data_IF_964973604193
#
_entry.id   IF_964973604193
#
_cell.length_a   1.000
_cell.length_b   1.000
_cell.length_c   1.000
_cell.angle_alpha   90.00
_cell.angle_beta   90.00
_cell.angle_gamma   90.00
#
_symmetry.space_group_name_H-M   'P 1'
#
loop_
_entity.id
_entity.type
_entity.pdbx_description
1 polymer ?
#
# COMPACT_ATOMS: atom_id res chain seq x y z
N UNK A 1 2.11 -3.74 -4.73
CA UNK A 1 3.50 -3.79 -3.85
C UNK A 1 3.85 -2.58 -3.95
N UNK A 2 4.87 -2.27 -2.81
CA UNK A 2 5.75 -1.36 -3.13
C UNK A 2 7.12 -1.38 -4.18
N UNK A 3 7.12 -0.64 -5.18
CA UNK A 3 8.49 -1.16 -6.18
C UNK A 3 9.08 0.11 -5.99
N UNK A 4 10.26 0.20 -6.36
CA UNK A 4 11.08 1.12 -6.99
C UNK A 4 11.39 1.40 -8.85
N UNK A 5 11.22 2.29 -8.93
CA UNK A 5 12.14 2.83 -10.59
C UNK A 5 12.37 4.21 -10.68
N UNK A 6 13.71 4.13 -11.57
CA UNK A 6 14.06 5.15 -11.75
C UNK A 6 14.62 5.25 -13.61
N UNK A 7 14.65 6.64 -13.96
CA UNK A 7 14.48 7.09 -15.13
C UNK A 7 16.03 7.36 -15.93
N UNK A 8 17.06 7.63 -15.26
CA UNK A 8 18.05 8.10 -15.55
C UNK A 8 19.25 7.20 -14.17
N UNK A 9 20.34 6.35 -15.34
CA UNK A 9 21.19 6.28 -14.89
C UNK A 9 22.06 7.13 -14.11
N UNK A 10 22.67 7.59 -12.51
CA UNK A 10 23.50 8.63 -11.91
C UNK A 10 22.54 9.44 -11.32
N UNK A 11 23.08 10.13 -10.60
CA UNK A 11 21.92 11.27 -9.79
C UNK A 11 20.90 11.70 -10.68
N UNK A 12 19.96 11.56 -10.18
CA UNK A 12 18.51 11.25 -10.49
C UNK A 12 17.53 11.27 -9.42
N UNK A 13 16.56 11.41 -9.84
CA UNK A 13 15.30 11.15 -9.41
C UNK A 13 14.25 10.19 -9.63
N UNK A 14 14.58 9.57 -8.33
CA UNK A 14 13.71 7.89 -8.09
C UNK A 14 12.40 8.56 -8.22
N UNK A 15 11.59 7.23 -8.44
CA UNK A 15 10.14 6.99 -7.98
C UNK A 15 9.76 5.86 -7.11
N UNK A 16 9.43 6.05 -5.77
CA UNK A 16 8.85 4.75 -5.58
C UNK A 16 6.93 4.88 -5.55
N UNK A 17 6.71 3.68 -6.09
CA UNK A 17 5.62 3.38 -6.36
C UNK A 17 4.88 2.12 -5.36
N UNK A 18 3.74 2.63 -5.29
CA UNK A 18 2.51 1.68 -4.35
C UNK A 18 1.95 1.23 -5.70
N UNK A 19 1.85 0.65 -6.62
CA UNK A 19 0.93 -0.57 -7.67
C UNK A 19 0.74 -1.65 -7.15
N UNK A 20 -0.88 -1.78 -6.38
CA UNK A 20 -1.47 -2.83 -6.52
C UNK A 20 -2.20 -3.53 -7.69
N UNK A 21 -1.79 -2.90 -9.01
CA UNK A 21 -2.49 -3.16 -10.23
C UNK A 21 -2.04 -4.21 -10.66
N UNK A 22 -0.59 -4.14 -10.54
CA UNK A 22 0.44 -5.23 -10.72
C UNK A 22 0.18 -6.94 -10.19
N UNK A 23 -0.46 -6.46 -8.96
CA UNK A 23 -0.91 -7.86 -7.89
C UNK A 23 -2.21 -7.66 -7.95
N UNK A 24 -2.49 -9.43 -8.16
CA UNK A 24 -3.43 -9.59 -8.43
C UNK A 24 -4.33 -10.88 -7.22
N UNK A 25 -5.27 -11.19 -7.21
CA UNK A 25 -5.54 -12.34 -5.59
C UNK A 25 -5.12 -13.85 -6.84
N UNK A 26 -4.87 -14.64 -6.45
CA UNK A 26 -3.67 -14.61 -4.69
C UNK A 26 -2.16 -14.21 -4.46
N UNK A 27 -1.33 -13.54 -5.73
CA UNK A 27 -0.37 -13.61 -5.57
C UNK A 27 0.00 -11.88 -5.12
N UNK A 28 -1.29 -11.35 -5.46
CA UNK A 28 -1.53 -9.84 -4.64
C UNK A 28 -2.59 -9.03 -4.32
N UNK A 29 -2.29 -7.35 -3.96
CA UNK A 29 -4.06 -7.07 -3.54
C UNK A 29 -3.99 -6.76 -2.03
N UNK A 30 -5.16 -6.64 -1.74
CA UNK A 30 -5.81 -7.12 -0.26
C UNK A 30 -7.15 -7.89 -0.23
N UNK A 31 -6.87 -9.05 0.04
CA UNK A 31 -7.79 -10.15 0.80
C UNK A 31 -8.30 -10.60 1.83
N UNK A 32 -9.13 -11.00 2.20
CA UNK A 32 -9.13 -11.33 3.62
C UNK A 32 -9.88 -13.09 3.42
N UNK A 33 -9.32 -14.00 3.83
CA UNK A 33 -9.70 -15.35 3.40
C UNK A 33 -10.04 -16.10 4.81
N UNK A 34 -10.70 -16.79 4.49
CA UNK A 34 -11.33 -17.61 5.67
C UNK A 34 -12.80 -17.46 5.95
N UNK A 35 -13.27 -17.03 5.35
CA UNK A 35 -14.40 -15.72 5.64
C UNK A 35 -15.65 -16.58 4.98
N UNK A 36 -17.15 -15.96 5.40
CA UNK A 36 -18.39 -15.98 4.78
C UNK A 36 -19.17 -14.90 4.43
N UNK A 37 -20.32 -15.17 3.55
CA UNK A 37 -21.00 -14.34 2.82
C UNK A 37 -21.78 -13.36 4.01
N UNK A 38 -21.85 -13.41 5.06
CA UNK A 38 -22.42 -12.53 6.09
C UNK A 38 -21.58 -11.91 7.19
N UNK A 39 -19.89 -12.11 6.77
CA UNK A 39 -18.57 -11.58 7.52
C UNK A 39 -19.11 -9.73 7.41
N UNK A 40 -18.85 -9.29 7.92
CA UNK A 40 -18.40 -7.78 7.58
C UNK A 40 -17.02 -7.36 7.70
N UNK A 41 -16.35 -6.89 6.51
CA UNK A 41 -15.51 -6.49 6.54
C UNK A 41 -15.44 -5.13 6.78
N UNK A 42 -14.24 -4.36 7.46
CA UNK A 42 -14.21 -3.08 7.42
C UNK A 42 -13.22 -2.54 8.00
N UNK A 43 -12.79 -1.44 7.98
CA UNK A 43 -11.70 -0.16 8.07
C UNK A 43 -10.45 -0.89 7.93
N UNK A 44 -10.35 -1.58 6.80
CA UNK A 44 -9.04 -1.85 6.07
C UNK A 44 -8.46 -0.48 5.94
N UNK A 45 -6.88 -1.13 6.05
CA UNK A 45 -5.84 -0.03 6.39
C UNK A 45 -4.54 -0.89 5.77
N UNK A 46 -3.54 -0.30 4.93
CA UNK A 46 -1.97 -0.47 4.94
C UNK A 46 -1.47 0.47 4.97
N UNK A 47 -0.45 0.20 5.40
CA UNK A 47 0.73 0.99 6.68
C UNK A 47 2.34 0.46 5.85
N UNK A 48 3.28 1.56 5.39
CA UNK A 48 3.79 1.53 4.34
C UNK A 48 5.52 2.18 5.79
N UNK A 49 6.53 1.05 5.72
CA UNK A 49 7.09 2.01 6.67
C UNK A 49 8.71 2.10 5.81
N UNK A 50 9.24 3.49 5.32
CA UNK A 50 10.03 3.54 4.25
C UNK A 50 11.09 4.51 5.58
N UNK A 51 12.20 4.21 5.07
CA UNK A 51 13.28 4.97 5.94
C UNK A 51 12.90 6.26 5.86
N UNK A 52 13.26 7.02 7.95
CA UNK A 52 13.34 8.01 7.35
C UNK A 52 14.33 9.01 6.59
N UNK A 53 15.53 9.08 6.07
CA UNK A 53 16.27 9.34 5.31
C UNK A 53 16.33 9.59 3.75
N UNK A 54 15.00 8.83 3.94
CA UNK A 54 14.47 9.57 2.74
C UNK A 54 13.72 10.88 2.55
N UNK A 55 13.17 11.44 3.53
CA UNK A 55 12.22 12.71 4.41
C UNK A 55 11.06 12.43 3.66
N UNK A 56 10.25 13.19 3.35
CA UNK A 56 8.77 13.66 3.40
C UNK A 56 8.51 13.24 2.15
N UNK A 57 7.73 11.93 1.93
CA UNK A 57 7.56 11.18 0.93
C UNK A 57 6.04 12.00 -0.07
N UNK A 58 5.87 13.22 -0.73
CA UNK A 58 4.05 13.27 -1.27
C UNK A 58 3.93 12.21 -2.16
N UNK A 59 2.50 11.38 -1.94
CA UNK A 59 2.19 10.54 -2.93
C UNK A 59 1.29 11.07 -3.26
N UNK A 60 0.98 10.84 -4.97
CA UNK A 60 -0.03 11.28 -5.77
C UNK A 60 -0.58 10.15 -6.20
N UNK A 61 -1.46 9.85 -6.41
CA UNK A 61 -2.92 9.04 -7.03
C UNK A 61 -3.04 9.11 -8.63
N UNK A 62 -2.50 8.43 -8.94
CA UNK A 62 -2.29 8.10 -10.57
C UNK A 62 -3.20 7.62 -11.37
N UNK A 63 -4.31 6.92 -10.52
CA UNK A 63 -5.43 6.87 -11.13
C UNK A 63 -6.27 8.30 -11.09
N UNK A 64 -6.25 9.07 -10.36
CA UNK A 64 -6.72 10.37 -10.27
C UNK A 64 -5.72 11.47 -10.91
N UNK A 65 -4.53 11.64 -10.95
CA UNK A 65 -3.96 12.19 -11.92
C UNK A 65 -3.90 12.06 -13.58
N UNK A 66 -4.65 10.69 -14.34
CA UNK A 66 -4.85 10.09 -15.33
C UNK A 66 -6.72 10.68 -15.86
N UNK A 67 -7.34 10.58 -14.73
CA UNK A 67 -8.71 10.93 -14.81
C UNK A 67 -9.20 11.47 -13.59
N UNK A 68 -9.29 13.00 -13.64
CA UNK A 68 -9.56 13.77 -12.70
C UNK A 68 -11.13 13.58 -11.90
N UNK A 69 -11.95 12.50 -12.80
CA UNK A 69 -13.39 12.32 -12.41
C UNK A 69 -13.50 11.01 -11.64
N UNK A 70 -12.37 10.35 -11.45
CA UNK A 70 -12.10 9.16 -10.87
C UNK A 70 -12.51 9.12 -9.35
N UNK A 71 -13.38 8.58 -8.78
CA UNK A 71 -13.84 8.45 -6.89
C UNK A 71 -12.17 7.61 -6.25
N UNK A 72 -11.40 8.12 -5.52
CA UNK A 72 -10.86 7.14 -4.92
C UNK A 72 -10.83 6.06 -3.90
N UNK A 73 -11.15 5.35 -3.72
CA UNK A 73 -11.25 4.04 -2.67
C UNK A 73 -10.16 4.26 -1.76
N UNK A 74 -8.63 4.30 -2.11
CA UNK A 74 -8.30 4.47 -1.05
C UNK A 74 -8.11 5.88 -0.53
N UNK A 75 -7.84 5.67 0.42
CA UNK A 75 -6.92 7.66 0.71
C UNK A 75 -5.62 7.57 -0.06
N UNK A 76 -5.11 8.75 0.14
CA UNK A 76 -3.62 8.92 0.15
C UNK A 76 -3.24 9.10 0.96
N UNK A 77 -2.29 7.97 0.75
CA UNK A 77 -1.05 7.72 2.22
C UNK A 77 -0.40 9.20 2.51
N UNK A 78 -0.62 9.09 3.60
CA UNK A 78 0.19 9.80 4.82
C UNK A 78 0.86 9.47 6.00
N UNK A 79 1.78 10.19 6.44
CA UNK A 79 2.40 10.11 8.03
C UNK A 79 1.23 9.38 9.07
N UNK A 80 1.64 8.69 9.33
CA UNK A 80 0.11 8.20 10.41
C UNK A 80 1.51 7.84 11.89
N UNK A 81 0.99 9.07 12.88
CA UNK A 81 1.95 8.89 14.14
C UNK A 81 1.33 7.79 15.30
N UNK A 82 -0.13 7.07 14.86
CA UNK A 82 -0.79 6.63 15.78
C UNK A 82 -0.52 4.74 15.03
N UNK A 83 0.38 4.56 14.09
CA UNK A 83 0.48 3.10 13.61
C UNK A 83 2.23 3.02 14.86
N UNK A 84 2.27 1.33 14.33
CA UNK A 84 3.08 1.01 15.89
C UNK A 84 4.67 1.54 15.00
N UNK A 85 5.02 2.23 15.97
CA UNK A 85 6.52 2.93 15.54
C UNK A 85 7.32 2.27 15.12
N UNK A 86 8.09 2.42 14.58
CA UNK A 86 9.58 1.56 14.25
C UNK A 86 10.66 2.69 13.82
N UNK A 87 11.96 1.87 14.78
CA UNK A 87 13.08 2.83 14.65
C UNK A 87 13.67 3.35 13.69
N UNK A 88 13.87 4.77 13.21
CA UNK A 88 14.30 4.51 11.17
C UNK A 88 13.56 4.65 10.27
N UNK A 89 12.41 4.76 10.62
CA UNK A 89 11.04 4.80 9.46
C UNK A 89 9.94 5.23 9.98
N UNK A 90 9.74 6.41 8.67
CA UNK A 90 8.22 7.26 8.76
C UNK A 90 7.47 5.90 7.71
N UNK A 91 6.35 5.86 8.79
CA UNK A 91 4.87 5.24 8.95
C UNK A 91 3.67 6.04 7.67
N UNK A 92 3.09 5.61 6.27
CA UNK A 92 2.77 6.23 5.99
C UNK A 92 1.01 5.18 5.86
N UNK A 93 0.39 6.11 6.17
CA UNK A 93 -1.23 4.53 6.24
C UNK A 93 -1.88 5.08 4.79
N UNK A 94 -2.59 4.47 4.37
CA UNK A 94 -3.90 4.45 3.66
C UNK A 94 -4.70 3.70 3.81
N UNK A 95 -5.94 4.25 3.95
CA UNK A 95 -7.45 3.23 4.38
C UNK A 95 -8.34 3.21 2.90
N UNK A 96 -8.94 1.65 3.28
CA UNK A 96 -10.05 1.66 1.94
C UNK A 96 -10.97 1.70 2.12
N UNK A 97 -12.20 2.35 1.34
CA UNK A 97 -13.58 2.64 1.61
C UNK A 97 -14.22 1.80 0.61
N UNK A 98 -13.84 0.97 -0.08
CA UNK A 98 -14.65 0.71 -1.63
C UNK A 98 -14.89 -0.35 -0.53
N UNK A 99 -15.98 -1.71 -2.05
CA UNK A 99 -16.65 -2.71 -1.79
C UNK A 99 -16.06 -3.97 -1.82
N UNK A 100 -16.34 -5.12 -1.43
CA UNK A 100 -15.34 -6.65 -1.46
C UNK A 100 -16.58 -7.03 -2.20
N UNK A 101 -15.37 -7.63 -3.07
CA UNK A 101 -15.97 -8.89 -3.76
C UNK A 101 -15.73 -10.67 -3.22
N UNK A 102 -16.60 -11.15 -2.93
CA UNK A 102 -16.72 -12.72 -2.08
C UNK A 102 -16.37 -13.75 -3.25
N UNK A 103 -15.32 -14.37 -3.09
CA UNK A 103 -15.05 -15.33 -3.83
C UNK A 103 -15.42 -16.29 -3.25
N UNK A 104 -16.75 -17.70 -3.84
CA UNK A 104 -16.94 -18.68 -3.16
C UNK A 104 -16.47 -20.17 -3.01
N UNK A 105 -15.37 -20.39 -3.84
CA UNK A 105 -14.38 -20.90 -4.40
C UNK A 105 -13.15 -20.81 -3.07
N UNK A 106 -12.46 -19.86 -2.62
CA UNK A 106 -11.65 -19.67 -2.13
C UNK A 106 -12.06 -19.29 -0.50
N UNK A 107 -13.51 -18.69 -0.45
CA UNK A 107 -13.96 -18.29 0.84
C UNK A 107 -13.43 -17.19 1.44
N UNK A 108 -13.30 -15.88 0.04
CA UNK A 108 -12.30 -14.95 0.34
C UNK A 108 -12.81 -13.54 -0.05
N UNK A 109 -12.67 -12.57 0.71
CA UNK A 109 -13.18 -11.24 0.01
C UNK A 109 -11.76 -10.54 -0.04
N UNK A 110 -11.98 -10.09 -1.71
CA UNK A 110 -11.11 -9.35 -2.06
C UNK A 110 -11.78 -7.83 -2.35
N UNK A 111 -10.80 -6.95 -2.17
CA UNK A 111 -11.03 -5.56 -2.34
C UNK A 111 -10.83 -5.36 -3.74
N UNK A 112 -11.99 -4.37 -4.29
CA UNK A 112 -12.39 -4.32 -5.52
C UNK A 112 -11.60 -3.32 -6.46
N UNK A 113 -10.87 -2.25 -5.70
CA UNK A 113 -9.84 -1.59 -6.52
C UNK A 113 -8.57 -1.76 -5.71
N UNK A 114 -7.62 -2.63 -6.48
CA UNK A 114 -6.45 -2.17 -5.48
C UNK A 114 -5.63 -0.89 -5.68
N UNK A 115 -4.60 -0.51 -4.37
CA UNK A 115 -3.95 1.21 -4.30
C UNK A 115 -2.93 1.61 -6.07
N UNK A 116 -3.05 2.81 -6.25
CA UNK A 116 -1.97 2.95 -7.36
C UNK A 116 -1.94 4.22 -6.83
N UNK A 117 -0.39 4.53 -6.36
CA UNK A 117 0.13 5.83 -6.22
C UNK A 117 2.04 5.88 -6.53
N UNK A 118 2.38 7.17 -6.51
CA UNK A 118 3.76 7.23 -6.80
C UNK A 118 4.06 8.17 -5.93
N UNK A 119 5.54 8.01 -5.08
CA UNK A 119 6.33 9.56 -4.50
C UNK A 119 7.74 9.66 -5.27
N UNK A 120 7.80 10.49 -5.48
CA UNK A 120 9.43 11.31 -6.38
C UNK A 120 9.99 11.04 -5.09
N UNK A 121 11.14 10.43 -5.10
CA UNK A 121 12.56 10.92 -4.38
C UNK A 121 13.75 11.27 -5.34
N UNK A 122 14.63 12.37 -4.60
CA UNK A 122 16.06 12.55 -4.78
C UNK A 122 16.57 11.38 -4.43
N UNK A 123 17.37 11.13 -5.45
CA UNK A 123 18.92 9.92 -4.46
C UNK A 123 19.91 10.23 -5.42
N UNK A 124 21.04 9.48 -4.51
CA UNK A 124 22.25 10.06 -4.95
C UNK A 124 22.91 9.01 -6.22
N UNK A 125 22.16 8.02 -6.04
CA UNK A 125 22.34 7.06 -6.96
C UNK A 125 21.31 6.03 -7.33
N UNK A 126 20.90 5.48 -8.11
CA UNK A 126 19.78 4.65 -8.91
C UNK A 126 19.79 3.20 -8.37
N UNK A 127 21.06 2.79 -8.18
CA UNK A 127 21.53 1.63 -7.68
C UNK A 127 21.01 1.02 -5.83
N UNK A 128 21.17 2.71 -5.06
CA UNK A 128 20.64 2.54 -3.56
C UNK A 128 19.08 2.04 -3.29
N UNK A 129 19.59 0.65 -2.84
CA UNK A 129 18.28 -0.21 -2.43
C UNK A 129 17.79 0.41 -1.39
N UNK A 130 16.12 0.36 -1.42
CA UNK A 130 15.48 0.80 -0.03
C UNK A 130 14.71 -0.36 0.64
N UNK A 131 15.09 -0.24 1.96
CA UNK A 131 14.50 -1.35 2.43
C UNK A 131 13.23 -0.59 3.24
N UNK A 132 12.13 -1.29 3.31
CA UNK A 132 10.67 -1.49 3.55
C UNK A 132 10.12 -2.25 4.34
N UNK A 133 9.07 -1.91 4.94
CA UNK A 133 8.05 -2.90 5.79
C UNK A 133 6.83 -2.14 5.12
N UNK A 134 5.64 -3.44 5.55
CA UNK A 134 4.24 -2.91 5.43
C UNK A 134 3.34 -3.96 6.38
N UNK A 135 2.30 -3.73 6.73
CA UNK A 135 1.70 -3.95 7.67
C UNK A 135 0.17 -3.31 7.09
N UNK A 136 -0.41 -4.71 6.86
CA UNK A 136 -1.61 -4.78 6.41
C UNK A 136 -2.96 -4.94 7.44
N UNK A 137 -4.00 -4.48 7.63
CA UNK A 137 -5.19 -4.42 8.89
C UNK A 137 -6.34 -4.41 8.46
N UNK A 138 -7.29 -5.12 8.84
CA UNK A 138 -8.67 -5.21 8.11
C UNK A 138 -9.53 -5.68 9.86
N UNK A 139 -10.80 -4.87 9.90
CA UNK A 139 -11.69 -6.06 10.80
C UNK A 139 -12.63 -6.69 10.23
N UNK A 140 -12.66 -7.87 10.58
CA UNK A 140 -13.88 -8.86 10.10
C UNK A 140 -14.84 -9.12 11.87
N UNK A 141 -15.65 -8.56 11.51
CA UNK A 141 -17.06 -8.65 12.33
C UNK A 141 -16.44 -8.13 13.38
N UNK A 142 -16.28 -6.79 13.60
CA UNK A 142 -15.53 -6.33 14.62
C UNK A 142 -14.20 -6.85 15.12
N UNK A 143 -13.48 -7.93 15.07
CA UNK A 143 -12.09 -8.39 15.32
C UNK A 143 -11.20 -8.05 14.19
N UNK A 144 -10.39 -7.01 14.95
CA UNK A 144 -8.69 -6.79 14.15
C UNK A 144 -8.03 -7.85 13.73
N UNK A 145 -7.47 -7.99 12.79
CA UNK A 145 -6.72 -8.77 11.97
C UNK A 145 -5.81 -8.17 11.24
N UNK A 146 -4.35 -8.73 11.61
CA UNK A 146 -3.24 -7.83 10.93
C UNK A 146 -2.11 -8.50 10.56
N UNK A 147 -1.50 -8.26 9.29
CA UNK A 147 -0.21 -9.40 8.74
C UNK A 147 0.95 -7.88 8.34
N UNK A 148 1.79 -8.45 8.88
CA UNK A 148 3.17 -7.85 8.58
C UNK A 148 4.08 -8.53 7.99
N UNK A 149 4.76 -7.66 6.60
CA UNK A 149 5.74 -7.83 5.66
C UNK A 149 6.97 -7.24 5.99
N UNK A 150 8.33 -7.71 5.84
CA UNK A 150 9.64 -7.56 5.80
C UNK A 150 10.05 -7.96 6.86
N UNK A 151 11.48 -7.14 6.33
CA UNK A 151 12.33 -6.06 5.19
C UNK A 151 11.88 -7.01 4.12
N UNK A 152 11.72 -6.08 3.14
CA UNK A 152 11.97 -6.41 1.44
C UNK A 152 12.80 -5.30 0.95
N UNK A 153 13.60 -5.60 0.12
CA UNK A 153 14.72 -4.65 -0.64
C UNK A 153 13.55 -4.34 -1.91
N UNK A 154 13.88 -3.13 -2.28
CA UNK A 154 13.11 -2.66 -3.39
C UNK A 154 14.15 -1.24 -4.26
#
# INVERSE_FOLDING_TARGET
MLGKSCTTAGAGTSVVSLDGTKEVYPTGGLWVGGVKTTDKITNATITFYLPTSLGSLAWVNTRLAADPTYVPLWSTPKVDTTASQRSGYTAYTMKYSGGWTYNSTDKTYIAEVPPKFTAKISYATCTSSITAYSTRSVRVNGTVYSFNRGPVTI
#
